data_IF_285236841563
#
_entry.id   IF_285236841563
#
_cell.length_a   1.000
_cell.length_b   1.000
_cell.length_c   1.000
_cell.angle_alpha   90.00
_cell.angle_beta   90.00
_cell.angle_gamma   90.00
#
_symmetry.space_group_name_H-M   'P 1'
#
loop_
_entity.id
_entity.type
_entity.pdbx_description
1 polymer ?
#
# COMPACT_ATOMS: atom_id res chain seq x y z
N UNK A 1 -19.80 23.75 -2.10
CA UNK A 1 -19.58 22.23 -2.57
C UNK A 1 -18.77 22.43 -3.80
N UNK A 2 -18.28 23.59 -3.88
CA UNK A 2 -16.91 22.93 -4.58
C UNK A 2 -15.66 23.32 -4.46
N UNK A 3 -15.60 23.50 -3.17
CA UNK A 3 -13.59 23.48 -2.71
C UNK A 3 -13.39 22.45 -2.66
N UNK A 4 -14.45 21.06 -2.30
CA UNK A 4 -13.92 19.70 -1.60
C UNK A 4 -13.82 18.69 -3.07
N UNK A 5 -13.42 19.33 -4.25
CA UNK A 5 -13.57 18.96 -5.39
C UNK A 5 -11.80 19.22 -6.28
N UNK A 6 -11.08 19.90 -5.12
CA UNK A 6 -9.74 20.18 -5.68
C UNK A 6 -9.09 19.72 -5.26
N UNK A 7 -8.90 19.23 -3.68
CA UNK A 7 -7.99 18.29 -2.82
C UNK A 7 -8.06 17.06 -3.63
N UNK A 8 -8.61 16.19 -3.91
CA UNK A 8 -8.82 15.08 -4.57
C UNK A 8 -8.58 14.79 -5.98
N UNK A 9 -8.29 15.92 -6.80
CA UNK A 9 -7.49 16.39 -8.05
C UNK A 9 -6.01 16.55 -7.58
N UNK A 10 -5.79 17.00 -6.76
CA UNK A 10 -3.86 16.87 -6.38
C UNK A 10 -3.20 16.07 -6.02
N UNK A 11 -4.19 14.85 -5.17
CA UNK A 11 -3.72 13.32 -4.73
C UNK A 11 -3.61 12.64 -5.83
N UNK A 12 -4.20 12.58 -6.77
CA UNK A 12 -4.51 11.88 -8.42
C UNK A 12 -3.07 12.13 -8.93
N UNK A 13 -2.92 13.65 -8.99
CA UNK A 13 -1.70 14.05 -9.63
C UNK A 13 0.14 13.64 -8.96
N UNK A 14 -0.31 13.36 -8.04
CA UNK A 14 0.93 12.44 -7.34
C UNK A 14 1.12 11.05 -7.73
N UNK A 15 0.40 10.03 -8.13
CA UNK A 15 0.16 8.96 -8.11
C UNK A 15 0.97 8.55 -9.75
N UNK A 16 1.02 9.76 -10.42
CA UNK A 16 1.14 9.78 -11.90
C UNK A 16 2.67 9.80 -11.69
N UNK A 17 3.90 10.15 -11.13
CA UNK A 17 4.96 10.80 -11.53
C UNK A 17 5.85 9.88 -10.99
N UNK A 18 5.76 8.45 -10.22
CA UNK A 18 6.42 7.19 -10.26
C UNK A 18 6.29 6.12 -11.09
N UNK A 19 6.18 6.38 -12.74
CA UNK A 19 5.66 5.26 -13.00
C UNK A 19 6.40 5.72 -14.50
N UNK A 20 7.39 6.68 -14.87
CA UNK A 20 8.12 6.75 -15.81
C UNK A 20 9.81 6.63 -15.45
N UNK A 21 10.06 5.28 -16.19
CA UNK A 21 11.27 5.08 -16.60
C UNK A 21 12.41 4.25 -16.05
N UNK A 22 12.60 3.12 -16.78
CA UNK A 22 14.21 2.64 -17.05
C UNK A 22 14.51 2.80 -18.56
N UNK A 23 14.79 3.39 -19.15
CA UNK A 23 15.21 3.47 -20.34
C UNK A 23 16.63 4.45 -20.83
N UNK A 24 17.93 4.14 -20.00
CA UNK A 24 19.21 4.50 -20.85
C UNK A 24 19.68 3.34 -20.56
N UNK A 25 19.86 2.30 -21.58
CA UNK A 25 20.79 2.75 -23.02
C UNK A 25 22.35 2.49 -22.54
N UNK A 26 22.33 0.81 -23.18
CA UNK A 26 23.53 0.52 -23.31
C UNK A 26 24.11 1.14 -24.68
N UNK A 27 24.92 1.80 -23.94
CA UNK A 27 25.96 2.69 -24.78
C UNK A 27 27.28 3.54 -23.97
N UNK A 28 28.41 2.28 -23.52
CA UNK A 28 29.51 2.78 -24.17
C UNK A 28 30.67 1.76 -23.67
N UNK A 29 30.28 1.31 -24.49
CA UNK A 29 31.45 -0.12 -24.58
C UNK A 29 32.31 0.31 -26.44
N UNK A 30 33.72 0.45 -26.20
CA UNK A 30 34.53 0.78 -26.96
C UNK A 30 35.21 2.20 -27.25
N UNK A 31 36.00 2.85 -26.21
CA UNK A 31 37.10 3.42 -27.40
C UNK A 31 38.70 2.53 -26.25
N UNK A 32 39.76 2.12 -27.03
CA UNK A 32 40.73 1.66 -26.66
C UNK A 32 41.61 2.65 -25.57
N UNK A 33 42.41 1.45 -25.04
CA UNK A 33 43.98 1.99 -25.19
C UNK A 33 44.61 3.15 -24.27
N UNK A 34 44.97 2.84 -23.07
CA UNK A 34 46.31 3.04 -22.08
C UNK A 34 46.72 2.81 -20.96
N UNK A 35 47.47 2.25 -20.69
CA UNK A 35 48.17 1.86 -19.23
C UNK A 35 48.81 3.40 -18.54
N UNK A 36 47.79 3.89 -17.41
CA UNK A 36 48.23 4.40 -16.63
C UNK A 36 47.76 3.67 -14.97
N UNK A 37 48.62 3.89 -13.95
CA UNK A 37 48.26 3.02 -12.77
C UNK A 37 47.55 3.75 -12.15
N UNK A 38 46.05 3.18 -12.07
CA UNK A 38 44.46 3.42 -11.62
C UNK A 38 45.06 3.12 -10.35
N UNK A 39 45.06 4.65 -9.50
CA UNK A 39 44.56 4.38 -7.86
C UNK A 39 42.95 3.86 -8.10
N UNK A 40 42.56 2.75 -7.73
CA UNK A 40 41.39 2.43 -7.58
C UNK A 40 40.63 3.25 -6.55
N UNK A 41 39.89 4.25 -6.82
CA UNK A 41 39.03 4.90 -6.21
C UNK A 41 38.14 3.46 -5.64
N UNK A 42 37.87 3.70 -4.53
CA UNK A 42 37.29 2.66 -3.40
C UNK A 42 35.30 3.38 -4.08
N UNK A 43 34.63 3.06 -5.18
CA UNK A 43 33.33 3.54 -5.15
C UNK A 43 32.72 3.22 -4.19
N UNK A 44 32.90 3.73 -3.21
CA UNK A 44 31.96 4.13 -2.02
C UNK A 44 30.71 3.67 -2.51
N UNK A 45 30.01 2.42 -2.27
CA UNK A 45 28.94 2.11 -2.66
C UNK A 45 27.83 3.15 -2.24
N UNK A 46 27.32 3.85 -3.11
CA UNK A 46 26.22 4.81 -3.45
C UNK A 46 25.30 4.48 -1.63
N UNK A 47 25.30 5.33 -0.81
CA UNK A 47 24.10 5.27 0.28
C UNK A 47 22.52 4.20 -0.27
N UNK A 48 22.21 4.29 -1.26
CA UNK A 48 21.33 3.68 -1.33
C UNK A 48 21.16 2.16 -1.33
N UNK A 49 22.11 1.86 -1.79
CA UNK A 49 22.94 0.42 -2.00
C UNK A 49 23.14 -0.33 -1.03
N UNK A 50 23.51 0.88 0.17
CA UNK A 50 23.59 0.16 1.46
C UNK A 50 22.56 -0.23 2.68
N UNK A 51 21.34 0.79 1.75
CA UNK A 51 19.94 1.14 2.56
C UNK A 51 19.26 -0.30 1.97
N UNK A 52 19.09 -0.31 0.45
CA UNK A 52 18.38 -1.37 0.12
C UNK A 52 18.96 -3.10 0.38
N UNK A 53 20.46 -3.16 0.40
CA UNK A 53 20.62 -4.29 1.09
C UNK A 53 20.52 -4.87 2.37
N UNK A 54 19.76 -3.79 3.48
CA UNK A 54 19.17 -3.98 4.65
C UNK A 54 17.90 -4.07 4.99
N UNK A 55 16.75 -3.69 4.19
CA UNK A 55 15.15 -3.53 3.92
C UNK A 55 15.11 -2.54 4.67
N UNK A 56 14.55 -1.46 3.58
CA UNK A 56 13.95 -0.50 3.53
C UNK A 56 14.46 0.67 4.19
N UNK A 57 14.05 1.75 4.43
CA UNK A 57 14.16 2.77 5.88
C UNK A 57 14.00 2.21 7.00
N UNK A 58 14.65 2.32 7.90
CA UNK A 58 14.60 2.15 9.16
C UNK A 58 14.54 0.63 9.41
N UNK A 59 14.87 -0.11 8.20
CA UNK A 59 15.20 -1.75 8.76
C UNK A 59 14.08 -2.61 8.28
N UNK A 60 12.80 -1.99 8.27
CA UNK A 60 11.26 -2.55 7.74
C UNK A 60 11.57 -2.78 6.23
N UNK A 61 11.33 -4.57 6.49
CA UNK A 61 11.30 -5.39 5.10
C UNK A 61 10.03 -5.12 4.36
N UNK A 62 10.02 -5.72 2.90
CA UNK A 62 8.76 -5.73 2.04
C UNK A 62 7.88 -6.76 2.59
N UNK A 63 8.30 -7.74 3.36
CA UNK A 63 7.69 -9.25 3.58
C UNK A 63 6.96 -8.67 5.53
N UNK A 64 7.34 -8.01 6.16
CA UNK A 64 6.98 -7.06 6.95
C UNK A 64 5.58 -5.93 6.31
N UNK A 65 6.01 -5.55 5.63
CA UNK A 65 4.84 -4.69 4.84
C UNK A 65 3.63 -5.79 4.53
N UNK A 66 4.08 -6.59 3.56
CA UNK A 66 2.78 -7.75 3.47
C UNK A 66 2.27 -8.36 4.51
N UNK A 67 3.04 -8.74 5.56
CA UNK A 67 2.25 -9.41 6.70
C UNK A 67 1.40 -8.70 7.03
N UNK A 68 1.85 -7.57 7.67
CA UNK A 68 0.60 -6.07 8.46
C UNK A 68 -0.86 -6.27 7.30
N UNK A 69 -0.58 -6.24 6.12
CA UNK A 69 -1.67 -6.08 5.21
C UNK A 69 -2.43 -7.51 4.93
N UNK A 70 -2.02 -8.61 5.71
CA UNK A 70 -2.74 -9.49 5.39
C UNK A 70 -3.25 -9.81 6.86
N UNK A 71 -2.57 -9.41 7.41
CA UNK A 71 -3.36 -9.66 8.91
C UNK A 71 -4.72 -8.40 9.42
N UNK A 72 -4.09 -6.95 8.78
CA UNK A 72 -5.41 -6.35 9.30
C UNK A 72 -6.21 -6.57 7.97
N UNK A 73 -6.08 -7.15 6.90
CA UNK A 73 -7.41 -6.83 5.69
C UNK A 73 -7.70 -8.27 6.03
N UNK A 74 -7.40 -9.57 6.32
CA UNK A 74 -8.00 -10.44 6.20
C UNK A 74 -8.56 -11.03 7.44
N UNK A 75 -8.16 -10.10 8.88
CA UNK A 75 -9.00 -10.22 9.87
C UNK A 75 -10.76 -9.21 9.77
N UNK A 76 -9.79 -7.53 8.86
CA UNK A 76 -11.88 -7.05 8.12
C UNK A 76 -11.86 -7.60 7.28
N UNK A 77 -11.80 -8.24 6.39
CA UNK A 77 -12.47 -9.52 5.66
C UNK A 77 -12.96 -10.54 6.89
N UNK A 78 -12.19 -11.32 7.17
CA UNK A 78 -13.19 -12.32 7.84
C UNK A 78 -14.36 -11.76 8.71
N UNK A 79 -14.42 -10.51 9.40
CA UNK A 79 -15.12 -10.13 10.10
C UNK A 79 -16.42 -9.85 8.95
N UNK A 80 -16.03 -8.49 8.19
CA UNK A 80 -17.63 -8.58 6.89
C UNK A 80 -17.86 -9.70 6.01
N UNK A 81 -17.12 -11.19 6.49
CA UNK A 81 -17.64 -12.35 5.99
C UNK A 81 -18.55 -13.25 6.66
N UNK A 82 -17.77 -13.08 8.13
CA UNK A 82 -18.73 -13.61 9.17
C UNK A 82 -20.03 -12.96 10.08
N UNK A 83 -19.60 -11.34 9.94
CA UNK A 83 -20.35 -10.77 11.17
C UNK A 83 -20.75 -9.16 10.23
N UNK A 84 -20.88 -9.33 9.42
CA UNK A 84 -20.92 -7.97 8.23
C UNK A 84 -22.49 -6.89 9.16
N UNK A 85 -22.99 -7.82 10.05
CA UNK A 85 -23.67 -6.55 10.40
C UNK A 85 -23.15 -5.78 11.44
N UNK A 86 -22.81 -6.78 12.19
CA UNK A 86 -21.66 -6.32 13.47
C UNK A 86 -20.57 -5.50 13.41
N UNK A 87 -19.42 -5.60 12.01
CA UNK A 87 -18.73 -5.00 11.48
C UNK A 87 -19.38 -3.69 10.84
N UNK A 88 -20.30 -3.65 10.42
CA UNK A 88 -20.75 -2.32 9.54
C UNK A 88 -21.23 -1.51 11.38
N UNK A 89 -22.28 -1.86 11.80
CA UNK A 89 -22.84 -0.85 12.55
C UNK A 89 -21.81 -0.70 13.74
N UNK A 90 -21.13 -1.46 14.12
CA UNK A 90 -19.76 -0.74 15.12
C UNK A 90 -19.21 0.24 14.40
N UNK A 91 -18.83 0.54 13.08
CA UNK A 91 -18.07 1.73 12.25
C UNK A 91 -19.41 2.72 12.10
N UNK A 92 -20.18 2.60 11.44
CA UNK A 92 -21.24 3.68 11.00
C UNK A 92 -22.42 4.04 11.82
N UNK A 93 -23.07 4.54 11.82
CA UNK A 93 -24.34 5.44 12.72
C UNK A 93 -25.29 4.42 11.09
N UNK A 94 -25.34 3.43 11.08
CA UNK A 94 -26.77 2.83 10.11
C UNK A 94 -27.11 1.34 10.66
N UNK A 95 -28.56 1.14 10.03
CA UNK A 95 -29.03 0.11 10.67
C UNK A 95 -28.46 -0.64 9.37
N UNK A 96 -28.19 -2.24 9.73
CA UNK A 96 -27.56 -2.92 8.55
C UNK A 96 -28.96 -3.61 8.04
N UNK A 97 -29.26 -3.72 6.77
CA UNK A 97 -30.46 -4.68 6.35
C UNK A 97 -29.68 -5.95 5.77
N UNK A 98 -30.64 -6.66 4.75
CA UNK A 98 -30.30 -7.54 4.08
C UNK A 98 -29.07 -7.67 3.11
N UNK A 99 -29.40 -6.06 2.36
CA UNK A 99 -28.56 -6.22 1.23
C UNK A 99 -27.41 -5.59 1.61
N UNK A 100 -27.68 -4.94 2.86
CA UNK A 100 -26.11 -4.25 3.59
C UNK A 100 -25.09 -5.54 4.05
N UNK A 101 -26.04 -6.63 4.28
CA UNK A 101 -25.36 -8.09 4.94
C UNK A 101 -24.64 -8.56 4.15
N UNK A 102 -25.65 -8.81 2.43
CA UNK A 102 -25.47 -9.82 1.28
C UNK A 102 -23.92 -9.14 0.31
N UNK A 103 -23.87 -8.00 0.43
CA UNK A 103 -22.72 -6.71 -0.08
C UNK A 103 -21.27 -7.07 1.26
N UNK A 104 -21.53 -6.85 2.52
CA UNK A 104 -20.51 -7.14 3.48
C UNK A 104 -20.06 -8.12 3.22
N UNK A 105 -20.62 -9.43 3.30
CA UNK A 105 -20.19 -10.70 3.04
C UNK A 105 -19.86 -11.19 1.57
N UNK A 106 -19.97 -10.11 0.36
CA UNK A 106 -19.25 -10.30 -0.98
C UNK A 106 -17.99 -9.49 -0.61
N UNK A 107 -17.77 -8.56 0.05
CA UNK A 107 -16.81 -7.80 -0.20
C UNK A 107 -15.64 -8.71 1.27
N UNK A 108 -16.40 -8.96 2.41
CA UNK A 108 -15.04 -10.46 2.82
C UNK A 108 -14.68 -11.08 1.93
N UNK A 109 -15.77 -11.90 1.56
CA UNK A 109 -14.86 -12.87 0.35
C UNK A 109 -14.03 -12.27 -0.51
N UNK A 110 -14.27 -11.36 -1.34
CA UNK A 110 -13.10 -11.16 -2.11
C UNK A 110 -12.28 -10.70 -1.69
N UNK A 111 -11.78 -10.00 -0.54
CA UNK A 111 -10.71 -9.56 0.22
C UNK A 111 -10.06 -10.50 0.74
N UNK A 112 -10.96 -11.94 1.32
CA UNK A 112 -10.10 -13.16 1.89
C UNK A 112 -9.60 -13.41 0.58
N UNK A 113 -10.20 -13.86 -0.56
CA UNK A 113 -9.60 -14.21 -1.72
C UNK A 113 -8.64 -13.34 -2.44
N UNK A 114 -8.61 -11.97 -2.51
CA UNK A 114 -7.26 -11.31 -3.08
C UNK A 114 -6.26 -11.35 -1.61
N UNK A 115 -6.34 -11.76 -0.50
CA UNK A 115 -5.10 -11.98 0.13
C UNK A 115 -4.63 -12.84 0.19
N UNK A 116 -5.76 -14.30 -0.07
CA UNK A 116 -4.93 -15.60 -0.24
C UNK A 116 -3.76 -15.51 -1.59
N UNK A 117 -4.44 -14.70 -2.56
CA UNK A 117 -3.73 -14.56 -3.69
C UNK A 117 -2.39 -13.72 -3.50
N UNK A 118 -2.27 -12.80 -2.71
CA UNK A 118 -1.26 -12.30 -2.82
C UNK A 118 -0.16 -12.61 -2.23
N UNK A 119 -0.52 -13.91 -1.08
CA UNK A 119 0.17 -14.83 -0.06
C UNK A 119 0.85 -15.89 -1.39
N UNK A 120 0.12 -16.04 -2.66
CA UNK A 120 1.40 -16.96 -3.18
C UNK A 120 2.48 -16.39 -5.07
N UNK A 121 2.33 -14.93 -4.79
CA UNK A 121 2.70 -14.50 -5.48
C UNK A 121 4.18 -13.61 -5.02
N UNK A 122 4.98 -13.64 -5.69
CA UNK A 122 6.48 -13.23 -5.14
C UNK A 122 6.52 -12.31 -4.72
N UNK A 123 7.43 -11.85 -3.87
CA UNK A 123 7.76 -10.53 -2.71
C UNK A 123 7.72 -9.54 -3.65
N UNK A 124 7.88 -8.91 -4.91
CA UNK A 124 8.29 -8.16 -6.01
C UNK A 124 6.78 -8.07 -7.11
N UNK A 125 6.16 -9.13 -7.52
CA UNK A 125 4.83 -8.31 -7.91
C UNK A 125 3.95 -8.18 -6.39
N UNK A 126 3.89 -8.85 -5.35
CA UNK A 126 2.94 -8.91 -4.29
C UNK A 126 2.98 -7.37 -3.59
N UNK A 127 4.32 -7.10 -3.47
CA UNK A 127 4.47 -5.68 -3.00
C UNK A 127 3.68 -4.77 -3.30
N UNK A 128 3.71 -4.22 -4.82
CA UNK A 128 3.80 -2.90 -5.40
C UNK A 128 1.97 -3.18 -5.64
N UNK A 129 1.38 -4.65 -5.66
CA UNK A 129 0.24 -4.48 -5.34
C UNK A 129 -0.68 -4.59 -4.79
N UNK A 130 0.17 -4.82 -3.13
CA UNK A 130 -0.38 -4.52 -1.86
C UNK A 130 -0.40 -3.03 -1.57
N UNK A 131 0.77 -2.40 -1.79
CA UNK A 131 1.07 -0.98 -1.66
C UNK A 131 -0.27 0.11 -2.24
N UNK A 132 -0.49 0.10 -3.88
CA UNK A 132 -1.01 0.30 -4.23
C UNK A 132 -2.98 0.13 -3.95
N UNK A 133 -3.44 -1.19 -3.76
CA UNK A 133 -4.51 -1.42 -2.85
C UNK A 133 -4.60 -0.71 -1.66
N UNK A 134 -3.84 -0.70 -0.36
CA UNK A 134 -3.81 -0.05 0.79
C UNK A 134 -4.21 1.52 0.47
N UNK A 135 -3.62 2.37 -0.84
CA UNK A 135 -3.77 3.35 -0.90
C UNK A 135 -4.87 3.60 -1.44
N UNK A 136 -5.72 2.99 -2.16
CA UNK A 136 -7.10 3.07 -2.84
C UNK A 136 -8.01 2.33 -1.38
N UNK A 137 -7.69 1.85 -0.89
CA UNK A 137 -8.68 1.05 0.56
C UNK A 137 -8.52 2.41 1.87
N UNK A 138 -7.18 3.38 1.59
CA UNK A 138 -7.46 4.33 2.36
C UNK A 138 -8.24 5.63 1.70
N UNK A 139 -8.01 5.77 0.71
CA UNK A 139 -8.88 6.99 0.03
C UNK A 139 -10.30 6.45 0.23
N UNK A 140 -10.36 5.39 -0.21
CA UNK A 140 -11.72 5.06 -0.72
C UNK A 140 -12.64 4.48 0.11
N UNK A 141 -12.12 3.74 1.34
CA UNK A 141 -12.47 3.37 2.97
C UNK A 141 -12.49 4.95 3.48
N UNK A 142 -11.82 4.69 4.42
CA UNK A 142 -11.70 5.40 5.71
C UNK A 142 -11.63 6.86 5.43
N UNK A 143 -10.88 6.77 4.75
CA UNK A 143 -11.15 9.14 4.44
C UNK A 143 -12.04 9.25 3.42
N UNK A 144 -12.88 8.46 2.66
CA UNK A 144 -14.38 8.84 2.49
C UNK A 144 -15.43 8.70 3.07
N UNK A 145 -15.11 7.99 4.02
CA UNK A 145 -16.51 7.54 5.38
C UNK A 145 -15.94 8.52 6.20
N UNK A 146 -15.03 9.23 6.79
CA UNK A 146 -15.14 9.94 7.69
C UNK A 146 -15.38 11.39 7.19
N UNK A 147 -15.21 11.67 5.46
CA UNK A 147 -15.79 13.41 4.99
C UNK A 147 -16.99 13.26 4.13
N UNK A 148 -17.58 11.83 4.42
CA UNK A 148 -19.25 11.59 3.22
C UNK A 148 -19.53 11.20 4.35
N UNK A 149 -19.58 9.95 5.41
CA UNK A 149 -20.51 9.17 6.15
C UNK A 149 -20.64 9.90 7.44
N UNK A 150 -21.42 9.61 8.12
CA UNK A 150 -21.25 9.18 9.97
C UNK A 150 -21.44 7.91 10.39
N UNK A 151 -19.55 8.44 10.80
CA UNK A 151 -18.95 7.19 11.61
C UNK A 151 -19.03 7.18 12.83
N UNK A 152 -19.15 6.21 13.48
CA UNK A 152 -18.68 5.77 14.98
C UNK A 152 -17.10 6.58 15.49
N UNK A 153 -16.86 6.16 16.78
CA UNK A 153 -15.47 6.71 17.97
C UNK A 153 -14.75 5.67 16.52
N UNK A 154 -15.23 4.24 16.74
CA UNK A 154 -14.44 2.88 16.29
C UNK A 154 -13.87 3.06 14.96
N UNK A 155 -14.70 3.59 14.13
CA UNK A 155 -14.13 3.93 12.89
C UNK A 155 -12.75 4.58 12.66
N UNK A 156 -12.22 5.66 13.90
CA UNK A 156 -11.12 5.95 14.09
C UNK A 156 -9.58 4.95 13.98
N UNK A 157 -10.15 3.39 14.81
CA UNK A 157 -9.32 2.79 14.58
C UNK A 157 -9.24 2.15 13.48
N UNK A 158 -10.16 1.94 12.51
CA UNK A 158 -9.65 1.66 10.98
C UNK A 158 -8.77 2.42 10.54
N UNK A 159 -8.91 3.96 10.36
CA UNK A 159 -8.34 5.12 10.22
C UNK A 159 -6.60 4.48 10.78
N UNK A 160 -6.81 4.71 11.72
CA UNK A 160 -5.08 3.96 12.08
C UNK A 160 -4.08 2.85 12.11
N UNK A 161 -5.30 2.03 11.46
CA UNK A 161 -4.38 0.80 11.24
C UNK A 161 -4.11 0.66 9.86
N UNK A 162 -4.84 1.23 8.71
CA UNK A 162 -4.77 1.50 7.32
C UNK A 162 -3.46 2.95 7.68
N UNK A 163 -3.65 3.76 8.08
CA UNK A 163 -2.58 4.51 8.24
C UNK A 163 -1.05 3.35 8.28
N UNK A 164 -1.13 3.04 9.63
CA UNK A 164 0.00 2.35 9.77
C UNK A 164 0.45 1.27 8.88
N UNK A 165 -0.16 0.46 8.17
CA UNK A 165 0.16 -0.78 7.00
C UNK A 165 0.56 0.10 6.08
N UNK A 166 -0.05 1.73 5.35
CA UNK A 166 0.26 2.58 4.76
C UNK A 166 1.84 2.93 4.93
N UNK A 167 2.42 3.44 5.91
CA UNK A 167 3.61 3.68 6.76
C UNK A 167 4.36 2.71 6.73
N UNK A 168 4.27 1.40 6.56
CA UNK A 168 5.00 0.26 6.20
C UNK A 168 5.58 -0.24 5.04
N UNK A 169 4.81 0.26 4.15
CA UNK A 169 4.95 0.37 2.71
C UNK A 169 5.59 1.33 2.31
N UNK A 170 5.22 2.61 2.51
CA UNK A 170 5.92 3.25 2.33
C UNK A 170 7.50 3.16 2.76
N UNK A 171 7.83 3.18 4.28
CA UNK A 171 9.07 2.42 4.51
C UNK A 171 9.99 1.71 3.92
N UNK A 172 9.05 0.35 3.76
CA UNK A 172 9.87 -0.94 2.60
C UNK A 172 10.26 -0.45 1.20
N UNK A 173 9.21 0.90 1.27
CA UNK A 173 9.92 0.80 -0.49
C UNK A 173 11.16 1.85 -0.73
N UNK A 174 11.36 2.60 0.53
CA UNK A 174 12.94 3.66 0.56
C UNK A 174 13.83 2.62 0.69
#
# INVERSE_FOLDING_TARGET
>A
MHFRFTLLSLLMATVTASLSSPTAFISQQRTDSLSVHHFEAVETPAADAIFGLRGGAMGVEKDLALKATYFVAGAYGLQFFLAPKFTIEQNFEVTVDDYHSFLGRFCGMTMLVAIYALTKMDIDVSFPISFGWNVLVAIFGPAYAEFCLKTTPMHKMGVGLVSAVLLTHALAAL
#
